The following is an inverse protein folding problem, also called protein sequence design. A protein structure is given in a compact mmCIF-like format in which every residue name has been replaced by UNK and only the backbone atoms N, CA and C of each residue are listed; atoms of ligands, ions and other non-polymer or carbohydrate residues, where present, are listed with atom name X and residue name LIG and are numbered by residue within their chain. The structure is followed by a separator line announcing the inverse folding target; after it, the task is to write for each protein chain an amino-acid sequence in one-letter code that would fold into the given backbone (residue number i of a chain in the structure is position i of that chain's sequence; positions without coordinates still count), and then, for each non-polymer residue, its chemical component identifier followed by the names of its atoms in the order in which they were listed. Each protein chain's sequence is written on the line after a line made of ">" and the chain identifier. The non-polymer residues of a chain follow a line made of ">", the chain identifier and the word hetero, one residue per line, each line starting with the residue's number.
data_IF_157348772672
#
_entry.id   IF_157348772672
#
_cell.length_a   1.000
_cell.length_b   1.000
_cell.length_c   1.000
_cell.angle_alpha   90.00
_cell.angle_beta   90.00
_cell.angle_gamma   90.00
#
_symmetry.space_group_name_H-M   'P 1'
#
loop_
_entity.id
_entity.type
_entity.pdbx_description
1 polymer ?
#
# COMPACT_ATOMS: atom_id res chain seq x y z
N UNK A 1 -16.03 -12.71 3.18
CA UNK A 1 -15.46 -11.83 3.98
C UNK A 1 -14.67 -10.76 3.70
N UNK A 2 -14.14 -10.08 4.35
CA UNK A 2 -13.56 -8.72 3.94
C UNK A 2 -12.13 -8.78 3.59
N UNK A 3 -11.41 -8.88 2.74
CA UNK A 3 -10.29 -9.63 2.87
C UNK A 3 -9.16 -8.05 3.51
N UNK A 4 -10.00 -6.78 2.99
CA UNK A 4 -9.43 -5.38 3.36
C UNK A 4 -9.69 -5.68 5.12
N UNK A 5 -10.38 -5.75 5.38
CA UNK A 5 -10.56 -5.71 7.07
C UNK A 5 -10.07 -6.05 7.88
N UNK A 6 -9.55 -7.67 7.54
CA UNK A 6 -9.07 -8.17 8.06
C UNK A 6 -6.98 -7.72 7.40
N UNK A 7 -6.66 -7.37 6.51
CA UNK A 7 -5.28 -6.66 6.56
C UNK A 7 -5.15 -5.57 7.64
N UNK A 8 -6.01 -4.48 7.87
CA UNK A 8 -6.51 -3.79 8.25
C UNK A 8 -6.20 -4.31 9.84
N UNK A 9 -6.65 -5.05 10.03
CA UNK A 9 -6.70 -6.15 11.70
C UNK A 9 -5.24 -6.53 12.17
N UNK A 10 -4.97 -7.21 11.01
CA UNK A 10 -3.59 -7.71 11.29
C UNK A 10 -2.12 -6.63 10.84
N UNK A 11 -2.56 -5.64 10.42
CA UNK A 11 -1.52 -4.65 10.27
C UNK A 11 -0.74 -5.31 9.11
N UNK A 12 -1.46 -6.06 8.30
CA UNK A 12 -0.49 -6.60 7.08
C UNK A 12 -1.35 -5.94 5.42
N UNK A 13 -0.61 -5.86 4.33
CA UNK A 13 -1.01 -5.37 2.98
C UNK A 13 -0.72 -4.05 2.61
N UNK A 14 -0.18 -3.57 3.10
CA UNK A 14 0.77 -2.40 3.03
C UNK A 14 1.89 -2.67 2.27
N UNK A 15 2.74 -1.96 1.11
CA UNK A 15 3.70 -2.38 0.25
C UNK A 15 4.65 -1.21 0.91
N UNK A 16 5.19 -1.70 1.25
CA UNK A 16 6.55 -0.47 2.58
C UNK A 16 7.90 -0.51 1.37
N UNK A 17 8.39 0.64 1.67
CA UNK A 17 9.76 1.04 1.08
C UNK A 17 10.98 0.25 1.83
N UNK A 18 10.63 -0.43 2.68
CA UNK A 18 11.58 -1.54 3.04
C UNK A 18 12.47 -2.61 2.10
N UNK A 19 11.25 -2.50 1.30
CA UNK A 19 11.43 -3.80 -0.02
C UNK A 19 11.26 -5.15 0.24
N UNK A 20 10.72 -5.42 1.48
CA UNK A 20 10.41 -6.47 1.56
C UNK A 20 9.47 -7.62 0.95
N UNK A 21 8.65 -6.81 0.49
CA UNK A 21 7.32 -6.79 -0.47
C UNK A 21 7.90 -7.08 -1.82
N UNK A 22 8.85 -6.26 -1.85
CA UNK A 22 9.65 -6.37 -3.81
C UNK A 22 10.44 -7.56 -3.87
N UNK A 23 10.50 -8.68 -3.00
CA UNK A 23 11.69 -9.47 -2.73
C UNK A 23 10.39 -10.94 -2.99
N UNK A 24 9.46 -10.65 -1.84
CA UNK A 24 8.54 -11.81 -1.52
C UNK A 24 7.39 -11.86 -2.93
N UNK A 25 7.04 -10.45 -3.14
CA UNK A 25 5.84 -10.56 -4.46
C UNK A 25 6.32 -11.93 -5.29
N UNK A 26 5.50 -12.86 -5.81
CA UNK A 26 5.10 -14.00 -6.30
C UNK A 26 5.29 -13.05 -7.87
N UNK A 27 4.68 -11.51 -8.28
CA UNK A 27 4.54 -11.11 -9.84
C UNK A 27 5.63 -10.07 -9.55
N UNK A 28 7.07 -10.13 -8.38
CA UNK A 28 8.04 -9.42 -9.06
C UNK A 28 7.85 -7.75 -9.60
N UNK A 29 6.85 -7.18 -8.85
CA UNK A 29 7.03 -5.60 -8.65
C UNK A 29 8.16 -4.99 -7.94
N UNK A 30 8.66 -3.73 -8.66
CA UNK A 30 10.12 -2.84 -8.20
C UNK A 30 9.61 -2.08 -6.89
N UNK A 31 10.47 -1.53 -6.96
CA UNK A 31 10.68 -0.88 -5.61
C UNK A 31 9.82 0.46 -5.91
N UNK A 32 9.98 0.81 -7.10
CA UNK A 32 9.62 2.08 -8.04
C UNK A 32 8.08 2.00 -8.04
N UNK A 33 7.43 1.07 -8.57
CA UNK A 33 5.92 0.61 -8.65
C UNK A 33 5.65 0.74 -6.98
N UNK A 34 6.36 0.41 -5.98
CA UNK A 34 6.05 0.75 -4.70
C UNK A 34 6.25 2.27 -4.34
N UNK A 35 7.07 2.76 -4.77
CA UNK A 35 7.01 4.45 -4.52
C UNK A 35 6.51 5.06 -5.25
N UNK A 36 5.52 4.67 -5.94
CA UNK A 36 4.57 5.10 -7.08
C UNK A 36 3.41 5.33 -5.61
N UNK A 37 3.03 3.70 -5.60
CA UNK A 37 1.48 3.11 -5.21
C UNK A 37 1.59 4.20 -3.53
N UNK A 38 2.58 4.34 -2.67
CA UNK A 38 2.42 4.80 -1.30
C UNK A 38 2.71 6.59 -1.61
N UNK A 39 3.08 6.85 -2.72
CA UNK A 39 3.18 8.72 -3.19
C UNK A 39 1.23 8.88 -3.68
N UNK A 40 1.31 7.87 -4.84
CA UNK A 40 -0.65 8.17 -4.98
C UNK A 40 -1.83 8.37 -3.59
N UNK A 41 -1.17 7.03 -3.15
CA UNK A 41 -1.89 7.04 -1.58
C UNK A 41 -2.38 8.11 -0.80
N UNK A 42 -0.83 8.34 -0.51
CA UNK A 42 -0.60 9.69 0.70
C UNK A 42 -1.30 11.10 -0.12
N UNK A 43 -0.88 11.07 -1.61
CA UNK A 43 -1.83 12.12 -2.23
C UNK A 43 -3.39 11.94 -2.06
N UNK A 44 -3.78 10.86 -2.26
CA UNK A 44 -5.38 10.67 -2.25
C UNK A 44 -5.81 11.23 -1.18
N UNK A 45 -5.09 10.15 0.37
CA UNK A 45 -5.36 10.74 1.62
C UNK A 45 -5.43 11.92 1.96
N UNK A 46 -4.45 12.83 1.67
CA UNK A 46 -4.49 14.05 1.74
C UNK A 46 -5.52 15.19 1.09
N UNK A 47 -6.14 14.98 -0.41
CA UNK A 47 -6.08 15.42 -1.29
C UNK A 47 -8.09 14.79 -0.51
N UNK A 48 -8.34 13.96 -0.40
CA UNK A 48 -9.58 13.33 0.14
C UNK A 48 -10.56 14.07 0.93
N UNK A 49 -9.60 15.10 1.78
CA UNK A 49 -10.15 16.32 2.85
C UNK A 49 -11.40 17.32 2.18
N UNK A 50 -12.00 16.60 1.25
CA UNK A 50 -13.44 16.87 0.79
C UNK A 50 -14.27 15.98 1.18
N UNK A 51 -13.81 15.00 2.24
CA UNK A 51 -15.22 14.14 2.97
C UNK A 51 -14.76 14.27 4.15
N UNK A 52 -14.86 15.84 5.23
CA UNK A 52 -15.45 15.92 6.73
C UNK A 52 -16.14 16.74 6.83
#
# INVERSE_FOLDING_TARGET
>A
ENMVARMDIEGFGACSNIGSCAAECPVGISLENIAILNREFLTAKVASNNLA
#
